data_IF_225107561327
#
_entry.id   IF_225107561327
#
_cell.length_a   1.000
_cell.length_b   1.000
_cell.length_c   1.000
_cell.angle_alpha   90.00
_cell.angle_beta   90.00
_cell.angle_gamma   90.00
#
_symmetry.space_group_name_H-M   'P 1'
#
loop_
_entity.id
_entity.type
_entity.pdbx_description
1 polymer ?
#
# COMPACT_ATOMS: atom_id res chain seq x y z
N UNK A 1 0.62 -15.32 -22.28
CA UNK A 1 0.83 -16.00 -21.38
C UNK A 1 -0.42 -15.25 -20.30
N UNK A 2 -1.12 -16.16 -19.66
CA UNK A 2 -2.18 -15.54 -18.94
C UNK A 2 -1.56 -14.94 -17.12
N UNK A 3 -1.59 -13.44 -17.75
CA UNK A 3 -1.20 -12.65 -16.63
C UNK A 3 -1.96 -12.71 -15.62
N UNK A 4 -3.19 -14.18 -15.19
CA UNK A 4 -4.34 -13.93 -14.03
C UNK A 4 -3.20 -13.82 -12.76
N UNK A 5 -3.73 -13.24 -11.86
CA UNK A 5 -3.35 -12.96 -10.69
C UNK A 5 -3.69 -15.04 -10.46
N UNK A 6 -2.57 -15.41 -9.75
CA UNK A 6 -2.68 -16.77 -8.49
C UNK A 6 -3.65 -16.14 -7.15
N UNK A 7 -4.66 -16.53 -7.01
CA UNK A 7 -5.24 -16.01 -5.50
C UNK A 7 -5.05 -16.52 -4.46
N UNK A 8 -5.01 -16.07 -3.11
CA UNK A 8 -4.92 -16.80 -1.64
C UNK A 8 -5.84 -17.76 -1.53
N UNK A 9 -5.22 -18.94 -0.89
CA UNK A 9 -6.04 -20.12 0.12
C UNK A 9 -6.91 -19.41 1.24
N UNK A 10 -8.34 -19.85 1.29
CA UNK A 10 -9.21 -20.07 2.33
C UNK A 10 -10.09 -18.11 1.65
N UNK A 11 -9.38 -17.54 0.47
CA UNK A 11 -10.36 -16.26 0.36
C UNK A 11 -11.66 -15.63 1.38
N UNK A 12 -12.51 -16.57 1.33
CA UNK A 12 -13.40 -16.42 1.99
C UNK A 12 -13.15 -15.55 3.05
N UNK A 13 -12.16 -15.79 4.23
CA UNK A 13 -11.60 -15.26 5.50
C UNK A 13 -11.73 -13.55 5.12
N UNK A 14 -10.20 -13.74 4.19
CA UNK A 14 -10.62 -12.27 3.94
C UNK A 14 -11.19 -11.22 3.45
N UNK A 15 -12.40 -11.75 2.55
CA UNK A 15 -13.68 -11.62 2.17
C UNK A 15 -14.56 -10.85 3.85
N UNK A 16 -14.67 -11.91 4.39
CA UNK A 16 -15.53 -11.57 5.39
C UNK A 16 -15.26 -10.59 6.35
N UNK A 17 -13.55 -10.42 6.48
CA UNK A 17 -12.94 -8.82 7.19
C UNK A 17 -13.20 -7.91 6.15
N UNK A 18 -13.41 -8.15 5.30
CA UNK A 18 -13.10 -6.72 4.46
C UNK A 18 -14.86 -6.21 4.03
N UNK A 19 -15.76 -7.01 3.90
CA UNK A 19 -17.26 -7.12 4.54
C UNK A 19 -17.48 -6.48 5.34
N UNK A 20 -17.29 -6.75 6.77
CA UNK A 20 -17.22 -6.22 8.16
C UNK A 20 -17.09 -5.13 7.87
N UNK A 21 -15.99 -4.66 7.50
CA UNK A 21 -15.31 -3.06 7.94
C UNK A 21 -15.28 -2.24 6.79
N UNK A 22 -16.55 -2.84 5.43
CA UNK A 22 -16.40 -2.06 4.42
C UNK A 22 -15.83 -1.49 3.93
N UNK A 23 -14.40 -2.24 3.81
CA UNK A 23 -13.48 -2.48 2.72
C UNK A 23 -13.68 -2.11 1.81
N UNK A 24 -13.42 -1.02 0.81
CA UNK A 24 -14.03 -1.48 -0.70
C UNK A 24 -12.61 -1.14 -1.81
N UNK A 25 -11.91 -0.05 -0.68
CA UNK A 25 -10.54 0.70 -1.65
C UNK A 25 -9.68 0.48 -0.55
N UNK A 26 -8.36 -0.30 -1.36
CA UNK A 26 -7.16 0.60 -0.64
C UNK A 26 -6.34 1.93 -1.23
N UNK A 27 -5.17 2.56 -1.03
CA UNK A 27 -4.78 3.76 -1.30
C UNK A 27 -3.48 3.55 -1.51
N UNK A 28 -2.93 4.25 -2.84
CA UNK A 28 -1.84 4.63 -3.23
C UNK A 28 -1.99 6.03 -3.41
N UNK A 29 -0.57 6.43 -2.92
CA UNK A 29 -0.14 8.04 -2.99
C UNK A 29 0.61 7.94 -3.75
N UNK A 30 1.00 9.03 -4.91
CA UNK A 30 1.65 8.64 -5.82
C UNK A 30 2.26 10.87 -6.37
N UNK A 31 3.30 11.33 -6.78
CA UNK A 31 2.86 12.89 -7.81
C UNK A 31 2.14 12.86 -9.15
N UNK A 32 1.50 14.07 -8.87
CA UNK A 32 0.24 13.78 -10.16
C UNK A 32 1.44 13.66 -11.77
N UNK A 33 2.52 13.66 -11.70
CA UNK A 33 3.53 14.06 -12.44
C UNK A 33 3.26 12.44 -13.31
N UNK A 34 3.25 11.37 -12.77
CA UNK A 34 3.75 9.69 -12.25
C UNK A 34 2.13 9.48 -13.25
N UNK A 35 0.58 9.92 -13.52
CA UNK A 35 -0.61 9.51 -13.76
C UNK A 35 -0.59 8.86 -14.99
N UNK A 36 0.34 9.72 -15.98
CA UNK A 36 0.39 8.99 -17.25
C UNK A 36 0.88 7.44 -17.38
N UNK A 37 1.83 7.73 -17.01
CA UNK A 37 3.01 6.48 -17.31
C UNK A 37 2.14 5.26 -16.15
N UNK A 38 1.45 5.63 -14.75
CA UNK A 38 0.14 4.60 -14.48
C UNK A 38 -0.65 3.97 -15.08
N UNK A 39 -1.27 5.08 -16.00
CA UNK A 39 -1.84 5.09 -16.92
C UNK A 39 -2.48 3.92 -17.94
N UNK A 40 -0.54 3.86 -18.57
CA UNK A 40 -0.44 2.96 -19.37
C UNK A 40 0.29 1.87 -18.87
N UNK A 41 0.67 1.93 -17.67
CA UNK A 41 1.49 0.43 -17.50
C UNK A 41 1.10 -0.09 -15.66
N UNK A 42 0.16 0.59 -14.98
CA UNK A 42 -0.16 0.17 -13.84
C UNK A 42 0.98 1.09 -12.78
N UNK A 43 0.77 0.75 -11.40
CA UNK A 43 1.87 0.77 -10.25
C UNK A 43 2.65 -0.19 -10.04
N UNK A 44 4.11 0.21 -10.43
CA UNK A 44 4.88 -0.90 -10.70
C UNK A 44 5.64 -0.50 -9.43
N UNK A 45 6.71 -1.60 -9.07
CA UNK A 45 7.62 -1.36 -7.36
C UNK A 45 8.59 -0.65 -8.49
N UNK A 46 9.13 -0.06 -7.34
CA UNK A 46 10.42 0.36 -6.99
C UNK A 46 11.62 -0.08 -7.65
N UNK A 47 11.75 -1.71 -7.35
CA UNK A 47 12.71 -2.45 -7.97
C UNK A 47 12.86 -2.51 -9.09
N UNK A 48 11.21 -2.64 -10.23
CA UNK A 48 11.23 -2.73 -11.56
C UNK A 48 11.36 -1.67 -11.95
N UNK A 49 10.64 -0.60 -11.39
CA UNK A 49 11.36 1.16 -12.17
C UNK A 49 12.50 1.25 -12.22
N UNK A 50 13.55 1.33 -11.21
CA UNK A 50 14.53 1.18 -11.35
C UNK A 50 15.81 0.62 -12.12
N UNK A 51 14.77 -1.13 -12.03
CA UNK A 51 15.64 -2.20 -13.41
C UNK A 51 15.43 -1.68 -14.85
N UNK A 52 14.27 -1.20 -15.09
CA UNK A 52 13.83 -0.88 -16.37
C UNK A 52 14.32 0.34 -16.82
N UNK A 53 14.55 1.27 -16.03
CA UNK A 53 15.03 2.78 -16.29
C UNK A 53 13.68 3.79 -16.10
N UNK A 54 12.75 3.13 -15.92
CA UNK A 54 11.29 3.97 -16.07
C UNK A 54 11.74 5.20 -15.09
N UNK A 55 11.42 6.57 -15.18
CA UNK A 55 11.62 7.40 -14.81
C UNK A 55 9.69 7.79 -14.09
N UNK A 56 10.47 7.86 -12.82
CA UNK A 56 8.90 8.67 -12.13
C UNK A 56 9.63 9.29 -10.84
N UNK A 57 8.79 10.17 -10.17
CA UNK A 57 8.69 10.78 -9.07
C UNK A 57 8.27 10.47 -7.67
N UNK A 58 9.12 10.07 -6.39
CA UNK A 58 9.09 8.96 -5.97
C UNK A 58 8.14 9.89 -4.63
N UNK A 59 7.07 9.00 -4.34
CA UNK A 59 6.42 9.56 -3.40
C UNK A 59 6.50 9.11 -1.79
N UNK A 60 8.20 8.49 -1.67
CA UNK A 60 8.77 7.88 -0.47
C UNK A 60 9.65 8.51 -0.24
N UNK A 61 10.50 8.73 0.73
CA UNK A 61 12.01 9.22 0.71
C UNK A 61 13.18 8.96 -0.02
N UNK A 62 14.21 9.12 0.39
CA UNK A 62 15.52 8.80 -0.23
C UNK A 62 16.12 7.61 0.61
N UNK A 63 15.45 7.57 2.05
CA UNK A 63 15.99 6.50 3.25
C UNK A 63 15.02 5.18 3.27
N UNK A 64 13.52 5.01 2.53
CA UNK A 64 12.84 4.15 2.38
C UNK A 64 13.82 2.93 1.74
N UNK A 65 14.12 2.95 0.75
CA UNK A 65 14.92 2.33 -0.10
C UNK A 65 16.11 1.40 0.21
N UNK A 66 16.88 1.99 1.26
CA UNK A 66 18.16 1.09 2.19
C UNK A 66 17.35 -0.31 2.78
N UNK A 67 15.89 0.67 3.75
CA UNK A 67 15.31 -0.53 4.59
C UNK A 67 14.37 -1.30 3.86
N UNK A 68 13.92 -0.56 3.08
CA UNK A 68 13.22 -1.94 1.52
C UNK A 68 14.03 -2.73 1.24
N UNK A 69 15.52 -2.65 1.09
CA UNK A 69 15.99 -3.41 0.54
C UNK A 69 17.08 -4.53 1.54
N UNK A 70 17.17 -4.23 3.02
CA UNK A 70 16.81 -4.80 3.78
C UNK A 70 16.20 -5.71 3.91
N UNK A 71 14.55 -5.01 4.14
CA UNK A 71 13.53 -6.16 4.25
C UNK A 71 12.88 -6.65 3.15
N UNK A 72 13.46 -6.95 2.02
CA UNK A 72 13.31 -7.26 0.50
C UNK A 72 11.93 -7.12 0.43
N UNK A 73 11.84 -5.55 0.45
CA UNK A 73 10.06 -5.16 0.26
C UNK A 73 10.37 -4.00 -0.75
N UNK A 74 11.58 -4.14 -1.79
CA UNK A 74 11.65 -2.88 -2.85
C UNK A 74 11.15 -3.45 -3.93
N UNK A 75 10.75 -4.96 -4.04
CA UNK A 75 9.24 -5.16 -5.12
C UNK A 75 8.59 -5.38 -5.45
N UNK A 76 8.17 -4.59 -3.94
CA UNK A 76 6.66 -4.81 -3.58
C UNK A 76 6.26 -3.18 -3.94
N UNK A 77 4.73 -2.96 -4.44
CA UNK A 77 3.79 -1.69 -4.07
C UNK A 77 2.90 -1.50 -2.81
N UNK A 78 3.07 -0.82 -2.34
CA UNK A 78 2.91 -0.58 -0.61
C UNK A 78 1.46 0.49 -1.17
N UNK A 79 0.44 -0.24 -0.63
CA UNK A 79 -1.03 0.28 -0.36
C UNK A 79 -1.18 0.50 1.04
N UNK A 80 -2.26 1.61 1.40
CA UNK A 80 -2.79 1.54 3.17
C UNK A 80 -4.00 1.32 2.75
N UNK A 81 -4.65 1.43 3.61
CA UNK A 81 -6.01 0.90 4.16
C UNK A 81 -7.13 2.49 4.14
N UNK A 82 -6.08 3.80 4.34
CA UNK A 82 -6.61 5.04 4.64
C UNK A 82 -6.13 6.21 3.60
N UNK A 83 -6.59 6.92 3.24
CA UNK A 83 -6.00 8.40 2.46
C UNK A 83 -5.71 9.65 3.58
N UNK A 84 -5.80 9.23 4.49
CA UNK A 84 -4.95 9.87 5.77
C UNK A 84 -3.38 9.72 5.91
N UNK A 85 -2.82 8.89 5.10
CA UNK A 85 -1.45 7.90 5.43
C UNK A 85 -0.62 9.22 6.33
N UNK A 86 0.48 9.24 7.21
CA UNK A 86 1.15 10.35 8.27
C UNK A 86 2.11 10.60 7.13
N UNK A 87 2.73 9.85 6.17
CA UNK A 87 3.77 9.92 5.19
C UNK A 87 3.19 10.86 4.30
N UNK A 88 2.02 11.30 4.17
CA UNK A 88 1.64 12.22 2.96
C UNK A 88 2.04 13.88 3.44
N UNK A 89 2.34 13.91 4.47
CA UNK A 89 2.65 15.36 5.83
C UNK A 89 3.70 15.40 5.17
N UNK A 90 4.73 14.14 5.42
CA UNK A 90 6.05 14.62 5.95
C UNK A 90 6.48 14.27 3.61
N UNK A 91 5.92 14.52 2.70
CA UNK A 91 6.02 14.07 1.99
C UNK A 91 5.88 15.71 1.37
N UNK A 92 4.88 15.90 1.51
CA UNK A 92 4.50 17.64 1.03
C UNK A 92 4.78 18.40 1.96
N UNK A 93 5.76 18.31 2.73
CA UNK A 93 6.85 19.29 3.74
C UNK A 93 8.13 19.39 3.30
N UNK A 94 8.58 18.21 3.02
CA UNK A 94 9.88 18.06 2.62
C UNK A 94 10.04 17.59 1.55
N UNK A 95 8.86 16.89 0.66
CA UNK A 95 9.58 16.69 -0.81
C UNK A 95 9.09 17.70 -1.82
N UNK A 96 9.45 17.77 -2.98
CA UNK A 96 8.55 18.63 -4.11
C UNK A 96 7.34 17.57 -4.33
N UNK A 97 6.43 16.99 -4.06
CA UNK A 97 5.57 16.29 -4.68
C UNK A 97 3.80 17.79 -4.73
N UNK A 98 3.51 16.83 -5.90
CA UNK A 98 1.96 17.41 -5.69
C UNK A 98 1.15 15.87 -6.04
N UNK A 99 1.24 15.80 -4.53
CA UNK A 99 0.49 14.52 -4.13
C UNK A 99 -0.85 14.28 -4.51
N UNK A 100 -1.48 13.23 -5.26
CA UNK A 100 -2.78 12.45 -5.64
C UNK A 100 -3.01 11.21 -5.21
N UNK A 101 -3.96 11.03 -4.52
CA UNK A 101 -4.48 9.44 -4.31
C UNK A 101 -5.19 8.68 -5.28
N UNK A 102 -4.42 7.53 -5.75
CA UNK A 102 -5.37 6.35 -6.56
C UNK A 102 -6.36 5.58 -5.51
N UNK A 103 -7.41 5.10 -5.57
CA UNK A 103 -8.06 4.08 -5.23
C UNK A 103 -7.78 2.55 -5.94
N UNK A 104 -7.53 1.51 -5.22
CA UNK A 104 -7.18 0.28 -6.22
C UNK A 104 -8.42 -0.57 -5.36
N UNK A 105 -8.86 -1.13 -6.13
CA UNK A 105 -10.33 -2.04 -5.59
C UNK A 105 -9.25 -3.07 -4.99
N UNK A 106 -9.84 -3.92 -3.78
CA UNK A 106 -9.64 -5.07 -2.74
C UNK A 106 -9.51 -6.30 -3.07
N UNK A 107 -9.64 -6.17 -3.92
CA UNK A 107 -9.18 -7.63 -5.29
C UNK A 107 -7.69 -8.00 -4.83
N UNK A 108 -6.92 -6.57 -4.96
CA UNK A 108 -5.28 -7.20 -4.70
C UNK A 108 -4.97 -7.95 -3.52
N UNK A 109 -5.92 -7.86 -2.23
CA UNK A 109 -5.54 -8.41 -1.58
C UNK A 109 -5.38 -9.84 -1.34
N UNK A 110 -6.38 -10.19 -2.26
CA UNK A 110 -6.63 -11.68 -2.74
C UNK A 110 -5.40 -12.38 -3.30
N UNK A 111 -4.32 -11.44 -3.89
CA UNK A 111 -3.35 -12.28 -4.31
C UNK A 111 -2.59 -12.84 -3.75
N UNK A 112 -2.00 -14.33 -3.90
CA UNK A 112 -1.30 -15.07 -3.65
C UNK A 112 0.04 -14.34 -2.72
N UNK A 113 0.89 -13.70 -3.72
CA UNK A 113 2.32 -13.09 -3.51
C UNK A 113 1.68 -12.03 -2.62
N UNK A 114 0.73 -11.04 -2.56
CA UNK A 114 0.25 -10.08 -1.86
C UNK A 114 0.71 -10.01 0.01
N UNK A 115 1.56 -9.10 0.42
CA UNK A 115 2.11 -9.28 1.77
C UNK A 115 1.20 -8.45 2.65
N UNK A 116 1.30 -8.56 4.00
CA UNK A 116 0.83 -7.56 4.91
C UNK A 116 1.36 -7.32 5.85
N UNK A 117 1.49 -5.90 6.43
CA UNK A 117 2.02 -5.63 7.74
C UNK A 117 0.92 -5.21 8.54
N UNK A 118 1.11 -5.62 9.99
CA UNK A 118 0.19 -4.80 11.02
C UNK A 118 0.32 -3.40 11.34
N UNK A 119 1.79 -2.72 10.90
CA UNK A 119 1.84 -1.30 10.93
C UNK A 119 3.11 -1.02 9.78
N UNK A 120 3.23 0.06 9.54
CA UNK A 120 4.36 0.30 8.50
C UNK A 120 5.69 -0.65 8.21
N UNK A 121 5.54 -0.99 7.43
CA UNK A 121 6.80 -2.09 7.05
C UNK A 121 8.26 -1.84 7.06
N UNK A 122 8.27 -0.92 7.37
CA UNK A 122 9.78 -0.51 7.45
C UNK A 122 10.17 -0.38 8.75
N UNK A 123 8.85 -0.01 9.88
CA UNK A 123 8.92 -0.42 11.54
C UNK A 123 9.94 -1.87 12.15
N UNK A 124 10.83 -1.68 12.95
CA UNK A 124 11.27 -2.41 13.76
C UNK A 124 10.30 -3.45 14.23
N UNK A 125 9.41 -2.97 14.82
CA UNK A 125 8.63 -3.98 15.59
C UNK A 125 7.02 -4.64 14.71
N UNK A 126 7.45 -4.38 13.33
CA UNK A 126 6.53 -4.76 12.51
C UNK A 126 6.39 -6.35 12.00
N UNK A 127 4.87 -6.97 11.88
CA UNK A 127 5.14 -8.30 12.33
C UNK A 127 4.68 -8.54 10.55
N UNK A 128 5.23 -9.53 9.78
CA UNK A 128 4.80 -9.35 8.31
C UNK A 128 4.76 -10.69 7.50
N UNK A 129 3.75 -10.75 6.49
CA UNK A 129 3.87 -12.06 6.31
C UNK A 129 2.91 -12.14 5.06
N UNK A 130 2.41 -13.21 4.09
CA UNK A 130 1.80 -13.70 3.41
C UNK A 130 0.03 -13.68 3.68
N UNK A 131 -0.23 -14.45 4.41
CA UNK A 131 -0.93 -15.29 5.21
C UNK A 131 -2.20 -14.86 5.91
N UNK A 132 -3.27 -15.52 6.20
CA UNK A 132 -4.43 -15.11 7.03
C UNK A 132 -3.79 -14.51 8.68
N UNK A 133 -2.82 -15.26 9.09
CA UNK A 133 -2.68 -14.92 10.37
C UNK A 133 -2.14 -13.81 10.32
N UNK A 134 -1.15 -12.95 10.04
CA UNK A 134 -0.40 -11.92 9.54
C UNK A 134 -1.91 -10.93 8.99
N UNK A 135 -2.95 -11.28 8.57
CA UNK A 135 -3.93 -10.12 7.90
C UNK A 135 -4.42 -9.84 9.25
N UNK A 136 -4.91 -11.58 9.90
CA UNK A 136 -5.67 -10.96 11.43
C UNK A 136 -5.10 -9.81 12.37
N UNK A 137 -3.64 -9.82 12.42
CA UNK A 137 -3.08 -8.85 12.89
C UNK A 137 -3.18 -7.21 13.15
N UNK A 138 -4.10 -7.37 11.71
CA UNK A 138 -3.97 -5.47 11.35
C UNK A 138 -5.41 -5.31 12.24
N UNK A 139 -4.82 -4.14 12.95
CA UNK A 139 -6.06 -3.04 13.66
C UNK A 139 -7.21 -2.79 13.25
N UNK A 140 -7.86 -3.11 12.41
CA UNK A 140 -9.21 -2.84 11.59
C UNK A 140 -9.76 -1.72 12.05
N UNK A 141 -10.35 -2.11 13.18
CA UNK A 141 -10.49 -0.73 13.93
C UNK A 141 -10.06 0.78 13.99
N UNK A 142 -8.66 0.97 13.98
CA UNK A 142 -7.33 1.71 13.81
C UNK A 142 -7.37 2.40 12.59
N UNK A 143 -7.58 1.16 11.45
CA UNK A 143 -6.71 1.51 10.00
C UNK A 143 -7.80 1.98 9.04
N UNK A 144 -9.64 1.35 9.57
CA UNK A 144 -10.77 2.11 9.08
C UNK A 144 -11.34 3.50 9.61
N UNK A 145 -10.25 3.78 10.21
CA UNK A 145 -10.89 5.66 11.17
C UNK A 145 -10.54 6.58 9.90
N UNK A 146 -11.64 7.55 10.26
CA UNK A 146 -12.74 8.41 8.82
C UNK A 146 -11.26 9.00 8.34
N UNK A 147 -11.45 9.22 7.18
CA UNK A 147 -10.87 9.54 5.57
C UNK A 147 -11.03 10.95 6.10
N UNK A 148 -9.56 11.99 6.23
CA UNK A 148 -9.89 13.31 6.00
C UNK A 148 -9.51 14.10 7.52
N UNK A 149 -9.77 13.03 8.65
CA UNK A 149 -8.77 13.77 9.46
C UNK A 149 -7.61 13.82 9.61
N UNK A 150 -7.18 15.37 10.41
CA UNK A 150 -5.50 15.12 10.38
C UNK A 150 -5.20 14.62 12.07
N UNK A 151 -4.76 13.35 11.72
CA UNK A 151 -4.35 12.74 13.22
C UNK A 151 -5.81 11.34 13.67
N UNK A 152 -5.96 10.98 13.18
CA UNK A 152 -7.31 9.98 13.76
C UNK A 152 -6.75 9.01 14.62
N UNK A 153 -5.40 8.57 15.15
CA UNK A 153 -4.94 7.81 15.94
C UNK A 153 -4.92 8.87 17.41
N UNK A 154 -5.25 8.05 18.15
CA UNK A 154 -5.14 8.53 19.76
C UNK A 154 -3.72 9.01 20.56
N UNK A 155 -3.08 8.13 20.16
CA UNK A 155 -1.67 8.05 20.88
C UNK A 155 -0.47 7.47 19.36
N UNK A 156 0.51 7.44 19.65
CA UNK A 156 1.89 7.28 18.65
C UNK A 156 1.88 5.64 18.59
N UNK A 157 0.80 4.92 19.60
CA UNK A 157 0.71 3.31 19.35
C UNK A 157 0.02 2.72 18.10
N UNK A 158 -1.32 3.58 18.48
CA UNK A 158 -2.44 3.95 17.33
C UNK A 158 -1.61 4.14 15.98
N UNK A 159 -1.03 5.38 15.76
CA UNK A 159 0.14 5.69 14.81
C UNK A 159 0.67 4.67 13.99
N UNK A 160 1.23 4.32 14.94
CA UNK A 160 1.89 2.93 14.01
C UNK A 160 1.09 1.66 13.71
N UNK A 161 0.13 1.41 14.37
CA UNK A 161 -0.75 0.28 13.10
C UNK A 161 -1.74 0.99 12.44
N UNK A 162 -2.27 2.21 12.40
CA UNK A 162 -2.57 2.83 11.34
C UNK A 162 -2.03 2.83 9.72
N UNK A 163 -0.95 2.67 9.94
CA UNK A 163 0.31 2.66 8.87
C UNK A 163 0.36 0.94 8.53
N UNK A 164 -0.50 -0.01 8.82
CA UNK A 164 -0.47 -0.76 8.24
C UNK A 164 -1.15 -0.48 6.74
N UNK A 165 -0.05 -1.65 5.98
CA UNK A 165 0.37 -1.98 4.80
C UNK A 165 -0.24 -3.23 4.08
N UNK A 166 -0.92 -3.05 2.76
CA UNK A 166 -1.14 -3.99 1.50
C UNK A 166 0.34 -3.89 0.45
N UNK A 167 0.75 -5.15 0.24
CA UNK A 167 2.26 -4.92 -0.24
C UNK A 167 2.04 -6.04 -1.36
N UNK A 168 1.72 -5.16 -2.67
CA UNK A 168 1.42 -5.89 -3.63
C UNK A 168 2.48 -5.90 -4.48
N UNK A 169 3.26 -7.46 -4.60
CA UNK A 169 4.72 -7.94 -5.94
C UNK A 169 4.13 -7.23 -7.21
N UNK A 170 5.65 -6.44 -7.83
CA UNK A 170 6.01 -6.16 -8.75
C UNK A 170 4.79 -5.06 -9.24
N UNK A 171 3.90 -5.01 -9.52
CA UNK A 171 2.78 -4.39 -10.35
C UNK A 171 1.09 -4.31 -10.07
N UNK A 172 0.57 -3.37 -9.69
CA UNK A 172 -0.93 -3.61 -9.51
C UNK A 172 -1.12 -3.08 -11.18
N UNK A 173 -2.06 -3.70 -12.31
CA UNK A 173 -2.30 -3.26 -13.36
C UNK A 173 -3.44 -2.45 -13.42
N UNK A 174 -4.26 -1.87 -14.27
CA UNK A 174 -4.59 -0.38 -14.32
C UNK A 174 -5.90 -0.56 -14.31
N UNK A 175 -6.76 -2.33 -14.65
CA UNK A 175 -7.86 -2.64 -14.36
C UNK A 175 -8.34 -3.15 -12.97
N UNK A 176 -7.50 -2.91 -11.55
CA UNK A 176 -7.45 -2.74 -10.52
C UNK A 176 -7.38 -0.89 -9.61
N UNK A 177 -7.24 0.10 -10.88
CA UNK A 177 -7.35 1.19 -10.41
C UNK A 177 -7.68 2.14 -10.35
N UNK A 178 -8.63 2.94 -9.59
CA UNK A 178 -10.11 3.89 -10.01
C UNK A 178 -9.08 4.51 -10.39
N UNK A 179 -8.82 6.13 -11.69
CA UNK A 179 -8.32 7.62 -11.52
C UNK A 179 -9.07 8.21 -11.66
N UNK A 180 -8.84 9.41 -10.93
CA UNK A 180 -9.43 10.32 -11.44
C UNK A 180 -10.01 11.23 -12.57
#
# INVERSE_FOLDING_TARGET
>A
MDNTPKLKDQINKYLEILDKYDIKYLYHFTDISNLESIKKYGILSREFLDNHNIKYKPGSSKFSPSLDIKKGKLNYVKLSFNDGHPMIYHAKKYRNINPIFLKIKRDVILFADTLFSNMNSTDNNCISGDDFSTFSLIKFDIVIKPNGEIHPWKNEIEKKYYQAEVMVKERIDPQFIIFP
#
